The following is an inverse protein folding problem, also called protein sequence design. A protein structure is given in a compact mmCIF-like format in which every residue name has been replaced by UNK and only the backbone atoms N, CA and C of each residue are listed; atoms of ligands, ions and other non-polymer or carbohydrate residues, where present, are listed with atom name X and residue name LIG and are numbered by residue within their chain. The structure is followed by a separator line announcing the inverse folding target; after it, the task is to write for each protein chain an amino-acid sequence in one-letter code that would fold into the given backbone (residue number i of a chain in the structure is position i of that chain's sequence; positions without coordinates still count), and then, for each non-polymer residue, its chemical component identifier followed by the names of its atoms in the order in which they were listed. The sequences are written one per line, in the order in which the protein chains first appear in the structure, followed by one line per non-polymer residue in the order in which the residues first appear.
data_IF_891631642579
#
_entry.id   IF_891631642579
#
_cell.length_a   1.000
_cell.length_b   1.000
_cell.length_c   1.000
_cell.angle_alpha   90.00
_cell.angle_beta   90.00
_cell.angle_gamma   90.00
#
_symmetry.space_group_name_H-M   'P 1'
#
loop_
_entity.id
_entity.type
_entity.pdbx_description
1 polymer ?
#
# COMPACT_ATOMS: atom_id res chain seq x y z
N UNK A 1 39.42 -6.01 14.94
CA UNK A 1 38.33 -5.14 15.30
C UNK A 1 37.75 -5.94 16.15
N UNK A 2 38.17 -6.38 17.27
CA UNK A 2 37.27 -6.59 18.74
C UNK A 2 36.89 -5.69 19.79
N UNK A 3 37.57 -4.60 19.59
CA UNK A 3 37.36 -3.64 20.84
C UNK A 3 36.22 -2.83 20.50
N UNK A 4 35.86 -2.30 19.18
CA UNK A 4 34.33 -1.50 19.32
C UNK A 4 33.03 -2.52 19.53
N UNK A 5 33.47 -3.94 19.27
CA UNK A 5 32.07 -4.85 19.71
C UNK A 5 31.82 -5.16 20.86
N UNK A 6 33.39 -5.30 21.78
CA UNK A 6 32.81 -5.39 23.30
C UNK A 6 32.40 -4.43 24.08
N UNK A 7 32.36 -3.02 23.16
CA UNK A 7 32.38 -1.92 24.41
C UNK A 7 30.37 -1.11 24.13
N UNK A 8 30.15 -1.85 22.88
CA UNK A 8 28.73 -1.34 22.30
C UNK A 8 27.85 -1.41 22.90
N UNK A 9 27.45 -1.93 24.33
CA UNK A 9 26.67 -1.99 25.18
C UNK A 9 26.67 -0.50 25.98
N UNK A 10 27.74 0.01 26.24
CA UNK A 10 27.61 1.33 26.96
C UNK A 10 26.52 2.38 26.34
N UNK A 11 26.31 2.61 24.65
CA UNK A 11 25.47 3.73 24.05
C UNK A 11 23.87 2.69 23.89
N UNK A 12 23.48 1.64 24.60
CA UNK A 12 22.45 1.17 23.96
C UNK A 12 21.31 1.90 24.33
N UNK A 13 20.87 1.97 25.63
CA UNK A 13 19.80 3.40 26.01
C UNK A 13 19.65 4.44 25.14
N UNK A 14 20.90 5.26 25.33
CA UNK A 14 20.74 5.90 23.98
C UNK A 14 20.18 6.01 22.66
N UNK A 15 20.40 4.87 22.22
CA UNK A 15 20.28 4.40 20.80
C UNK A 15 18.63 3.80 21.03
N UNK A 16 18.36 3.47 21.94
CA UNK A 16 17.01 3.14 22.06
C UNK A 16 16.54 3.63 21.97
N UNK A 17 16.55 5.44 22.83
CA UNK A 17 15.73 6.14 22.88
C UNK A 17 15.50 6.85 21.59
N UNK A 18 16.36 7.25 20.76
CA UNK A 18 16.79 7.78 19.49
C UNK A 18 15.68 7.00 18.19
N UNK A 19 16.01 5.73 18.56
CA UNK A 19 15.30 4.44 17.97
C UNK A 19 13.73 4.95 17.99
N UNK A 20 13.53 4.73 19.05
CA UNK A 20 11.89 5.19 19.52
C UNK A 20 11.23 6.24 19.06
N UNK A 21 12.19 7.64 19.03
CA UNK A 21 11.56 8.84 18.50
C UNK A 21 11.73 8.91 17.23
N UNK A 22 12.59 7.97 16.40
CA UNK A 22 12.62 7.73 15.06
C UNK A 22 11.64 6.98 14.35
N UNK A 23 10.95 5.65 14.67
CA UNK A 23 9.96 5.00 15.09
C UNK A 23 8.33 5.91 15.08
N UNK A 24 8.44 6.74 15.92
CA UNK A 24 7.46 7.78 16.39
C UNK A 24 7.41 8.46 14.96
N UNK A 25 8.26 9.12 14.47
CA UNK A 25 8.35 10.42 13.36
C UNK A 25 8.09 9.48 12.45
N UNK A 26 8.59 8.22 12.09
CA UNK A 26 7.99 7.30 11.00
C UNK A 26 6.33 7.31 10.66
N UNK A 27 5.53 6.49 11.94
CA UNK A 27 4.26 6.52 12.66
C UNK A 27 3.74 7.48 12.09
N UNK A 28 3.62 8.76 12.54
CA UNK A 28 2.97 10.35 12.41
C UNK A 28 3.10 10.13 10.84
N UNK A 29 4.26 10.09 10.18
CA UNK A 29 3.70 10.90 8.94
C UNK A 29 3.44 9.62 7.74
N UNK A 30 3.56 8.11 8.23
CA UNK A 30 3.10 7.38 7.68
C UNK A 30 0.97 7.34 8.00
N UNK A 31 0.93 7.81 9.36
CA UNK A 31 -0.71 8.18 9.71
C UNK A 31 -1.18 9.56 8.53
N UNK A 32 -0.11 10.21 8.45
CA UNK A 32 -0.45 11.30 7.86
C UNK A 32 -0.13 11.69 6.04
N UNK A 33 0.15 10.38 5.94
CA UNK A 33 0.23 10.03 4.04
C UNK A 33 -1.22 8.90 4.34
N UNK A 34 -1.39 8.43 4.91
CA UNK A 34 -2.74 6.97 4.82
C UNK A 34 -3.98 8.15 4.75
N UNK A 35 -4.13 9.22 5.53
CA UNK A 35 -5.29 9.65 5.71
C UNK A 35 -5.04 10.88 4.31
N UNK A 36 -4.50 11.42 3.83
CA UNK A 36 -4.65 12.03 2.16
C UNK A 36 -4.52 11.05 0.91
N UNK A 37 -4.08 9.99 1.36
CA UNK A 37 -4.49 9.06 -0.08
C UNK A 37 -6.02 8.51 -0.02
N UNK A 38 -6.81 8.96 1.25
CA UNK A 38 -8.12 8.83 1.17
C UNK A 38 -9.35 10.05 0.50
N UNK A 39 -8.07 10.91 0.21
CA UNK A 39 -9.20 12.01 -0.21
C UNK A 39 -8.79 11.91 -1.73
N UNK A 40 -7.77 11.67 -2.42
CA UNK A 40 -8.31 11.33 -4.43
C UNK A 40 -7.11 10.33 -4.29
N UNK A 41 -8.01 9.19 -5.05
CA UNK A 41 -7.47 8.71 -6.21
C UNK A 41 -7.41 9.43 -7.44
N UNK A 42 -6.18 9.58 -8.01
CA UNK A 42 -5.84 10.52 -9.30
C UNK A 42 -6.78 9.33 -10.63
N UNK A 43 -8.12 9.88 -10.52
CA UNK A 43 -9.03 9.21 -11.13
C UNK A 43 -8.20 8.94 -12.91
N UNK A 44 -7.86 7.58 -13.05
CA UNK A 44 -7.19 7.80 -14.38
C UNK A 44 -8.69 8.20 -15.46
N UNK A 45 -8.47 9.40 -16.36
CA UNK A 45 -9.08 9.94 -17.65
C UNK A 45 -9.52 8.79 -18.20
N UNK A 46 -10.65 8.84 -18.39
CA UNK A 46 -11.25 7.24 -18.60
C UNK A 46 -11.29 7.11 -19.92
N UNK A 47 -10.82 5.55 -19.62
CA UNK A 47 -11.13 4.82 -20.42
C UNK A 47 -13.21 4.72 -20.63
N UNK A 48 -13.47 4.88 -21.75
CA UNK A 48 -14.85 5.33 -21.57
C UNK A 48 -15.04 3.90 -21.15
N UNK A 49 -16.71 4.11 -20.31
CA UNK A 49 -17.32 3.34 -19.21
C UNK A 49 -17.60 1.99 -20.02
N UNK A 50 -17.67 1.92 -21.10
CA UNK A 50 -18.46 0.96 -22.27
C UNK A 50 -16.47 -0.16 -22.80
N UNK A 51 -15.99 0.13 -22.94
CA UNK A 51 -14.84 -0.21 -23.13
C UNK A 51 -14.05 -1.25 -21.97
N UNK A 52 -14.25 0.09 -20.63
CA UNK A 52 -13.55 -0.79 -19.76
C UNK A 52 -14.87 -1.74 -18.87
N UNK A 53 -16.20 -1.73 -19.75
CA UNK A 53 -17.42 -3.34 -19.46
C UNK A 53 -17.14 -4.01 -20.36
N UNK A 54 -16.37 -3.96 -21.43
CA UNK A 54 -16.12 -5.24 -22.44
C UNK A 54 -14.93 -6.05 -22.01
N UNK A 55 -13.85 -5.39 -21.70
CA UNK A 55 -12.99 -5.80 -21.33
C UNK A 55 -13.05 -6.41 -20.09
N UNK A 56 -14.16 -6.39 -18.80
CA UNK A 56 -14.57 -6.91 -17.58
C UNK A 56 -14.97 -8.58 -17.87
N UNK A 57 -16.31 -8.11 -19.17
CA UNK A 57 -16.75 -9.31 -19.40
C UNK A 57 -15.57 -10.35 -20.38
N UNK A 58 -15.31 -9.82 -20.85
CA UNK A 58 -13.86 -10.54 -21.72
C UNK A 58 -12.89 -11.09 -20.71
N UNK A 59 -13.01 -10.73 -19.81
CA UNK A 59 -12.11 -11.01 -18.73
C UNK A 59 -12.16 -12.43 -18.52
N UNK A 60 -11.27 -13.64 -18.23
CA UNK A 60 -11.67 -15.39 -18.36
C UNK A 60 -12.35 -15.43 -16.62
N UNK A 61 -11.38 -14.85 -15.85
CA UNK A 61 -11.45 -15.40 -14.39
C UNK A 61 -13.05 -14.41 -13.51
N UNK A 62 -13.28 -12.85 -14.58
CA UNK A 62 -14.09 -11.99 -13.99
C UNK A 62 -15.32 -11.50 -14.42
N UNK A 63 -14.91 -12.18 -15.74
CA UNK A 63 -16.54 -12.15 -16.62
C UNK A 63 -17.37 -13.70 -16.76
N UNK A 64 -16.51 -14.83 -15.92
CA UNK A 64 -17.36 -15.77 -16.20
C UNK A 64 -19.04 -16.05 -15.97
N UNK A 65 -19.25 -15.67 -14.70
CA UNK A 65 -20.45 -15.41 -14.52
C UNK A 65 -22.05 -14.63 -15.25
N UNK A 66 -20.98 -13.24 -15.60
CA UNK A 66 -21.63 -12.24 -16.47
C UNK A 66 -22.23 -13.11 -17.91
N UNK A 67 -20.77 -13.60 -18.83
CA UNK A 67 -21.40 -14.63 -19.83
C UNK A 67 -22.49 -15.73 -19.64
N UNK A 68 -22.20 -16.49 -18.34
CA UNK A 68 -23.18 -17.44 -18.46
C UNK A 68 -24.43 -16.91 -17.95
N UNK A 69 -24.94 -15.57 -17.26
CA UNK A 69 -25.99 -15.09 -17.67
C UNK A 69 -26.71 -14.86 -18.74
N UNK A 70 -25.87 -13.90 -20.04
CA UNK A 70 -26.40 -13.91 -21.28
C UNK A 70 -26.63 -14.92 -22.15
N UNK A 71 -25.88 -15.93 -21.98
CA UNK A 71 -26.43 -17.17 -22.67
C UNK A 71 -27.26 -18.07 -22.18
N UNK A 72 -28.45 -17.57 -21.23
CA UNK A 72 -29.21 -18.22 -20.45
C UNK A 72 -30.51 -17.39 -20.92
N UNK A 73 -30.64 -16.62 -21.46
CA UNK A 73 -31.67 -15.21 -21.88
C UNK A 73 -31.17 -15.63 -23.48
#
# INVERSE_FOLDING_TARGET
MCFPKKHNKKGLKKMQANNTKAMAARAEVIKAIVKPKVMKPKMPKGTSRNLSRLAFIAHPKLGKRIRSYMAKG
#
